data_IF_240424394046
#
_entry.id   IF_240424394046
#
_cell.length_a   1.000
_cell.length_b   1.000
_cell.length_c   1.000
_cell.angle_alpha   90.00
_cell.angle_beta   90.00
_cell.angle_gamma   90.00
#
_symmetry.space_group_name_H-M   'P 1'
#
loop_
_entity.id
_entity.type
_entity.pdbx_description
1 polymer ?
#
# COMPACT_ATOMS: atom_id res chain seq x y z
N UNK A 1 34.74 10.88 44.88
CA UNK A 1 34.94 9.92 43.10
C UNK A 1 34.43 8.86 43.43
N UNK A 2 34.80 8.05 43.79
CA UNK A 2 34.09 6.67 43.38
C UNK A 2 32.48 6.28 43.38
N UNK A 3 31.87 6.67 44.09
CA UNK A 3 30.35 6.87 43.76
C UNK A 3 30.07 8.11 42.47
N UNK A 4 30.32 8.91 42.15
CA UNK A 4 29.90 9.27 40.91
C UNK A 4 30.27 8.62 39.55
N UNK A 5 31.41 7.71 39.72
CA UNK A 5 31.70 6.69 38.37
C UNK A 5 30.64 5.91 38.43
N UNK A 6 30.35 5.10 40.27
CA UNK A 6 29.30 4.33 40.09
C UNK A 6 27.80 4.86 39.15
N UNK A 7 27.65 5.77 39.67
CA UNK A 7 26.44 6.32 39.05
C UNK A 7 26.41 6.46 37.36
N UNK A 8 27.48 7.38 36.65
CA UNK A 8 27.98 7.36 35.59
C UNK A 8 28.10 5.85 35.09
N UNK A 9 28.30 4.90 35.34
CA UNK A 9 28.30 3.06 34.99
C UNK A 9 27.14 3.16 34.98
N UNK A 10 25.55 3.45 36.01
CA UNK A 10 24.55 3.00 35.72
C UNK A 10 24.01 4.22 34.80
N UNK A 11 24.08 5.38 34.98
CA UNK A 11 23.31 6.15 33.80
C UNK A 11 23.60 5.48 32.34
N UNK A 12 25.08 4.95 32.00
CA UNK A 12 25.31 4.48 30.75
C UNK A 12 24.49 3.45 30.19
N UNK A 13 24.36 2.59 31.35
CA UNK A 13 23.37 1.16 31.41
C UNK A 13 22.02 1.44 30.55
N UNK A 14 21.46 2.69 31.82
CA UNK A 14 20.14 2.76 31.61
C UNK A 14 19.97 3.67 29.72
N UNK A 15 21.09 4.30 29.71
CA UNK A 15 20.69 5.19 28.56
C UNK A 15 20.22 4.09 27.23
N UNK A 16 21.52 3.20 27.61
CA UNK A 16 21.95 2.27 26.36
C UNK A 16 20.53 0.91 26.47
N UNK A 17 20.03 0.71 27.78
CA UNK A 17 19.12 -0.21 27.96
C UNK A 17 17.29 0.78 27.17
N UNK A 18 17.97 1.95 27.36
CA UNK A 18 16.25 3.04 26.58
C UNK A 18 16.86 2.96 25.30
N UNK A 19 17.79 2.99 24.81
CA UNK A 19 18.11 2.96 23.20
C UNK A 19 17.94 1.80 22.52
N UNK A 20 18.02 0.79 23.00
CA UNK A 20 18.12 -0.60 22.47
C UNK A 20 16.48 -1.11 22.91
N UNK A 21 15.91 -0.58 23.64
CA UNK A 21 14.75 -1.34 24.02
C UNK A 21 13.03 -0.02 23.09
N UNK A 22 13.49 1.17 23.63
CA UNK A 22 12.27 1.73 23.03
C UNK A 22 12.40 2.29 21.97
N UNK A 23 13.94 2.89 21.59
CA UNK A 23 14.17 3.50 19.80
C UNK A 23 14.13 2.50 19.31
N UNK A 24 15.00 1.87 19.23
CA UNK A 24 15.54 0.66 18.24
C UNK A 24 14.27 -0.37 18.01
N UNK A 25 13.85 -1.13 19.36
CA UNK A 25 12.97 -1.87 19.23
C UNK A 25 11.64 -1.64 19.10
N UNK A 26 10.86 -0.05 19.42
CA UNK A 26 10.34 0.94 18.61
C UNK A 26 10.06 1.00 17.44
N UNK A 27 10.72 1.19 17.02
CA UNK A 27 10.69 1.46 15.23
C UNK A 27 10.73 -0.20 15.15
N UNK A 28 10.78 -1.22 15.13
CA UNK A 28 10.88 -2.42 14.20
C UNK A 28 9.44 -2.89 14.50
N UNK A 29 8.85 -2.78 15.55
CA UNK A 29 7.59 -2.76 16.01
C UNK A 29 6.41 -2.21 15.23
N UNK A 30 6.84 -0.49 15.15
CA UNK A 30 6.32 0.08 14.00
C UNK A 30 6.11 -0.20 12.46
N UNK A 31 7.38 -0.26 12.24
CA UNK A 31 7.55 -1.08 10.57
C UNK A 31 6.72 -2.07 10.19
N UNK A 32 6.83 -2.75 11.72
CA UNK A 32 5.66 -4.33 11.60
C UNK A 32 4.62 -4.49 11.39
N UNK A 33 4.18 -3.32 12.49
CA UNK A 33 1.87 -2.95 12.22
C UNK A 33 1.95 -2.08 11.38
N UNK A 34 2.97 -1.15 10.74
CA UNK A 34 2.87 -0.69 9.58
C UNK A 34 2.20 -1.41 8.19
N UNK A 35 3.02 -2.45 7.94
CA UNK A 35 3.69 -3.92 7.03
C UNK A 35 2.05 -4.60 7.17
N UNK A 36 2.05 -5.29 7.84
CA UNK A 36 0.40 -5.59 9.18
C UNK A 36 -0.64 -5.28 8.63
N UNK A 37 -0.36 -4.36 8.96
CA UNK A 37 -1.92 -3.02 8.10
C UNK A 37 -1.85 -2.78 6.58
N UNK A 38 -1.01 -3.07 5.96
CA UNK A 38 -1.27 -2.49 4.96
C UNK A 38 -2.05 -3.66 3.53
N UNK A 39 -3.01 -3.11 2.89
CA UNK A 39 -3.81 -3.71 1.91
C UNK A 39 -2.81 -4.68 0.95
N UNK A 40 -1.82 -3.95 0.78
CA UNK A 40 -0.87 -4.66 -1.05
C UNK A 40 0.67 -3.99 -0.30
N UNK A 41 1.44 -4.97 -0.54
CA UNK A 41 2.69 -5.02 0.08
C UNK A 41 3.72 -4.81 -1.19
N UNK A 42 3.74 -3.50 -1.87
CA UNK A 42 4.51 -3.55 -2.99
C UNK A 42 5.50 -2.16 -3.03
N UNK A 43 6.28 -1.85 -4.06
CA UNK A 43 7.13 -0.77 -4.08
C UNK A 43 6.23 0.18 -5.61
N UNK A 44 6.21 1.38 -5.31
CA UNK A 44 5.49 1.73 -6.35
C UNK A 44 6.12 1.79 -7.70
N UNK A 45 7.40 1.78 -7.47
CA UNK A 45 8.71 1.67 -8.86
C UNK A 45 8.73 0.30 -9.14
N UNK A 46 8.17 -0.68 -8.62
CA UNK A 46 8.53 -2.01 -8.97
C UNK A 46 6.97 -2.38 -9.96
N UNK A 47 5.90 -1.56 -9.42
CA UNK A 47 5.10 -1.61 -10.86
C UNK A 47 4.56 -1.06 -12.40
N UNK A 48 4.52 -1.73 -13.41
CA UNK A 48 4.70 -1.32 -14.22
C UNK A 48 3.21 -1.61 -15.62
N UNK A 49 2.64 -1.97 -14.85
CA UNK A 49 0.90 -2.56 -15.91
C UNK A 49 0.17 -1.89 -14.43
N UNK A 50 -1.06 -1.64 -15.06
CA UNK A 50 -2.11 -1.22 -14.50
C UNK A 50 -3.36 -1.26 -14.79
N UNK A 51 -4.40 -1.86 -14.91
CA UNK A 51 -5.34 -1.89 -15.92
C UNK A 51 -6.78 -1.80 -14.48
N UNK A 52 -7.84 -0.73 -15.22
CA UNK A 52 -8.87 -0.12 -14.29
C UNK A 52 -10.11 -0.53 -15.43
N UNK A 53 -10.87 -1.32 -14.99
CA UNK A 53 -12.53 -1.22 -15.39
C UNK A 53 -13.39 -0.66 -14.58
N UNK A 54 -14.06 -0.04 -15.74
CA UNK A 54 -15.27 0.62 -14.57
C UNK A 54 -16.08 0.58 -15.81
N UNK A 55 -17.78 0.63 -15.65
CA UNK A 55 -18.51 0.51 -16.30
C UNK A 55 -18.53 -0.29 -17.78
N UNK A 56 -17.76 -1.06 -17.84
CA UNK A 56 -17.40 -1.74 -19.20
C UNK A 56 -16.01 -1.33 -20.16
N UNK A 57 -15.84 -0.13 -19.42
CA UNK A 57 -14.82 0.22 -20.20
C UNK A 57 -13.31 -0.33 -19.52
N UNK A 58 -12.45 -0.47 -20.25
CA UNK A 58 -11.17 -0.58 -19.77
C UNK A 58 -10.21 0.34 -20.13
N UNK A 59 -9.20 0.45 -19.20
CA UNK A 59 -8.15 1.92 -19.17
C UNK A 59 -7.10 0.77 -18.55
N UNK A 60 -6.02 0.87 -20.06
CA UNK A 60 -4.65 -0.44 -19.45
C UNK A 60 -3.48 1.18 -19.47
N UNK A 61 -2.45 0.88 -18.68
CA UNK A 61 -1.67 1.50 -18.80
C UNK A 61 -0.23 0.44 -17.95
N UNK A 62 0.43 1.40 -19.31
CA UNK A 62 1.97 0.12 -19.35
C UNK A 62 3.16 1.39 -18.94
N UNK A 63 4.28 0.79 -18.28
CA UNK A 63 5.64 1.74 -18.58
C UNK A 63 6.22 1.23 -19.09
N UNK A 64 6.81 1.57 -19.75
CA UNK A 64 7.84 1.77 -21.12
C UNK A 64 8.78 3.07 -21.56
N UNK A 65 9.77 2.31 -21.42
CA UNK A 65 11.19 3.23 -20.82
C UNK A 65 11.26 4.58 -20.03
N UNK A 66 10.60 4.00 -19.14
CA UNK A 66 10.25 4.92 -17.93
C UNK A 66 9.35 5.42 -17.90
N UNK A 67 8.80 5.72 -19.49
CA UNK A 67 7.28 6.61 -19.22
C UNK A 67 6.28 5.88 -19.76
N UNK A 68 5.30 6.49 -18.71
CA UNK A 68 3.84 5.49 -18.84
C UNK A 68 3.01 5.80 -20.12
N UNK A 69 2.56 5.16 -20.29
CA UNK A 69 1.61 5.24 -21.84
C UNK A 69 0.38 4.14 -21.64
N UNK A 70 -0.64 4.75 -22.03
CA UNK A 70 -2.11 4.50 -22.11
C UNK A 70 -1.81 3.49 -23.54
N UNK A 71 -2.21 2.41 -23.13
CA UNK A 71 -2.33 1.25 -24.10
C UNK A 71 -4.13 0.71 -24.48
N UNK A 72 -5.38 1.03 -23.53
CA UNK A 72 -6.21 1.25 -23.72
C UNK A 72 -6.71 1.89 -23.17
N UNK A 73 -7.82 3.06 -23.93
CA UNK A 73 -8.83 2.95 -25.19
C UNK A 73 -8.02 3.20 -26.49
N UNK A 74 -7.10 3.87 -26.01
CA UNK A 74 -6.14 4.85 -27.08
C UNK A 74 -4.80 4.60 -27.00
N UNK A 75 -4.01 4.42 -27.33
CA UNK A 75 -2.83 4.51 -27.63
C UNK A 75 -2.07 6.08 -27.93
N UNK A 76 -2.14 6.44 -26.65
CA UNK A 76 -0.86 8.05 -26.00
C UNK A 76 -0.31 7.57 -24.74
N UNK A 77 0.64 8.59 -24.51
CA UNK A 77 1.20 9.06 -23.73
C UNK A 77 0.14 9.13 -21.85
N UNK A 78 0.55 8.76 -21.10
CA UNK A 78 -0.29 8.79 -19.96
C UNK A 78 0.24 9.85 -19.28
N UNK A 79 -0.14 10.94 -18.42
CA UNK A 79 0.25 11.53 -17.71
C UNK A 79 0.57 11.11 -16.26
N UNK A 80 1.98 11.02 -15.74
CA UNK A 80 2.26 10.18 -14.65
C UNK A 80 2.09 11.15 -13.63
N UNK A 81 0.79 11.92 -12.94
CA UNK A 81 0.97 12.12 -11.90
C UNK A 81 -0.18 11.84 -11.41
N UNK A 82 -1.00 11.20 -12.30
CA UNK A 82 -2.87 10.57 -11.49
C UNK A 82 -2.00 9.32 -11.21
N UNK A 83 -0.75 8.40 -12.10
CA UNK A 83 -0.94 6.94 -11.90
C UNK A 83 -0.20 7.12 -10.62
N UNK A 84 0.83 7.85 -10.41
CA UNK A 84 1.86 7.77 -9.15
C UNK A 84 0.90 8.27 -7.80
N UNK A 85 -0.22 9.07 -8.22
CA UNK A 85 -1.14 9.24 -6.61
C UNK A 85 -2.19 8.26 -6.54
N UNK A 86 -2.19 7.11 -7.60
CA UNK A 86 -3.27 6.17 -7.25
C UNK A 86 -2.34 4.85 -6.79
N UNK A 87 -1.06 4.60 -7.66
CA UNK A 87 0.26 4.00 -7.08
C UNK A 87 0.50 3.78 -5.48
N UNK A 88 0.11 5.69 -5.21
CA UNK A 88 0.56 6.00 -4.00
C UNK A 88 -0.50 5.77 -2.76
N UNK A 89 -1.84 6.18 -3.74
CA UNK A 89 -3.24 5.43 -2.80
C UNK A 89 -3.07 4.10 -2.58
N UNK A 90 -2.64 3.17 -3.65
CA UNK A 90 -2.98 1.89 -3.22
C UNK A 90 -1.66 1.20 -2.06
N UNK A 91 -0.34 1.77 -2.34
CA UNK A 91 0.56 1.88 -1.62
C UNK A 91 0.75 1.96 -0.16
N UNK A 92 -0.52 2.83 0.05
CA UNK A 92 -0.52 3.34 1.80
C UNK A 92 -2.49 2.75 2.19
N UNK A 93 -2.49 2.10 1.75
CA UNK A 93 -4.04 2.00 1.54
C UNK A 93 -3.81 0.78 2.61
N UNK A 94 -4.89 0.64 4.03
CA UNK A 94 -4.54 0.08 5.11
C UNK A 94 -5.68 -0.60 5.11
N UNK A 95 -5.88 -2.32 5.85
CA UNK A 95 -6.78 -2.63 5.98
C UNK A 95 -7.08 -2.28 7.30
N UNK A 96 -8.88 -1.64 7.39
CA UNK A 96 -9.08 -1.77 8.67
C UNK A 96 -10.38 -2.73 8.99
N UNK A 97 -10.63 -3.46 8.31
CA UNK A 97 -11.89 -4.51 9.24
C UNK A 97 -11.59 -5.88 8.17
N UNK A 98 -11.95 -7.06 8.69
CA UNK A 98 -12.07 -8.21 7.82
C UNK A 98 -13.56 -8.91 8.44
N UNK A 99 -14.10 -9.24 7.03
CA UNK A 99 -15.49 -10.01 7.24
C UNK A 99 -15.61 -10.73 6.54
N UNK A 100 -17.22 -11.89 7.31
CA UNK A 100 -17.28 -12.76 5.94
C UNK A 100 -18.70 -12.03 5.13
N UNK A 101 -17.97 -12.23 4.15
CA UNK A 101 -19.44 -11.34 3.27
C UNK A 101 -19.49 -12.65 1.99
N UNK A 102 -21.05 -12.82 1.69
CA UNK A 102 -21.57 -14.64 0.63
C UNK A 102 -22.45 -13.05 -0.66
N UNK A 103 -21.71 -13.47 -1.62
CA UNK A 103 -22.87 -13.29 -2.83
C UNK A 103 -23.78 -12.10 -2.37
N UNK A 104 -24.64 -12.04 -2.44
CA UNK A 104 -25.59 -10.92 -2.00
C UNK A 104 -25.55 -9.85 -1.17
N UNK A 105 -24.70 -10.07 -0.18
CA UNK A 105 -24.34 -8.68 0.54
C UNK A 105 -22.92 -8.56 0.00
N UNK A 106 -22.86 -8.48 -1.25
CA UNK A 106 -21.20 -7.78 -2.13
C UNK A 106 -22.19 -6.44 -2.90
N UNK A 107 -23.15 -6.49 -3.28
CA UNK A 107 -24.33 -5.68 -3.98
C UNK A 107 -24.73 -4.61 -3.07
N UNK A 108 -24.61 -5.12 -1.80
CA UNK A 108 -25.11 -3.74 -0.87
C UNK A 108 -23.88 -3.06 -0.42
N UNK A 109 -22.61 -3.29 -0.64
CA UNK A 109 -22.05 -3.05 -0.39
C UNK A 109 -20.80 -1.92 -1.75
N UNK A 110 -21.51 -2.46 -2.80
CA UNK A 110 -21.49 -1.65 -4.16
C UNK A 110 -20.66 -2.61 -5.20
N UNK A 111 -19.98 -3.78 -4.44
CA UNK A 111 -19.27 -4.42 -5.17
C UNK A 111 -19.98 -5.50 -6.13
N UNK A 112 -21.06 -4.84 -6.96
CA UNK A 112 -21.91 -5.70 -7.65
C UNK A 112 -21.30 -4.97 -9.36
N UNK A 113 -21.76 -5.49 -10.26
CA UNK A 113 -21.68 -5.06 -11.82
C UNK A 113 -21.11 -3.94 -11.93
N UNK A 114 -21.13 -2.72 -11.50
CA UNK A 114 -20.85 -1.46 -11.23
C UNK A 114 -19.45 -0.95 -10.68
N UNK A 115 -18.81 -1.68 -9.49
CA UNK A 115 -17.52 -1.80 -8.97
C UNK A 115 -16.13 -1.51 -10.12
N UNK A 116 -15.86 -0.38 -9.57
CA UNK A 116 -14.11 -0.49 -10.25
C UNK A 116 -13.94 -1.44 -9.93
N UNK A 117 -12.86 -2.22 -10.86
CA UNK A 117 -11.78 -2.83 -10.38
C UNK A 117 -10.19 -2.54 -10.94
N UNK A 118 -9.70 -2.24 -10.08
CA UNK A 118 -7.94 -2.03 -10.29
C UNK A 118 -7.29 -2.82 -10.17
N UNK A 119 -6.35 -3.50 -11.22
CA UNK A 119 -5.40 -4.37 -11.12
C UNK A 119 -4.10 -3.95 -11.38
N UNK A 120 -3.03 -4.79 -10.66
CA UNK A 120 -1.80 -3.97 -10.94
C UNK A 120 -0.77 -5.02 -10.92
N UNK A 121 0.12 -5.05 -11.94
CA UNK A 121 1.49 -5.72 -11.86
C UNK A 121 2.32 -5.14 -11.91
N UNK A 122 4.08 -5.60 -11.43
CA UNK A 122 4.97 -5.79 -12.42
C UNK A 122 6.30 -6.78 -11.63
N UNK A 123 7.60 -5.64 -12.15
CA UNK A 123 8.54 -6.41 -11.56
C UNK A 123 8.73 -7.05 -10.65
N UNK A 124 9.01 -8.54 -10.21
CA UNK A 124 8.53 -9.16 -8.42
C UNK A 124 7.27 -8.90 -8.17
N UNK A 125 6.37 -8.63 -8.96
CA UNK A 125 4.97 -8.31 -8.01
C UNK A 125 3.96 -9.02 -8.80
N UNK A 126 3.51 -10.42 -8.45
CA UNK A 126 2.39 -10.70 -9.21
C UNK A 126 1.07 -9.82 -9.08
N UNK A 127 0.13 -10.55 -10.46
CA UNK A 127 -0.81 -9.42 -10.81
C UNK A 127 -1.71 -9.70 -9.35
N UNK A 128 -2.35 -8.10 -9.07
CA UNK A 128 -3.08 -7.69 -7.77
C UNK A 128 -4.16 -7.11 -8.13
N UNK A 129 -5.39 -7.23 -7.23
CA UNK A 129 -6.35 -6.35 -7.28
C UNK A 129 -7.23 -6.05 -6.52
N UNK A 130 -7.81 -5.17 -6.38
CA UNK A 130 -9.02 -4.82 -5.53
C UNK A 130 -10.55 -4.65 -6.39
N UNK A 131 -11.58 -4.46 -6.02
CA UNK A 131 -12.90 -4.39 -6.18
C UNK A 131 -13.01 -2.52 -5.46
N UNK A 132 -13.78 -1.48 -5.92
CA UNK A 132 -14.16 -0.34 -4.91
C UNK A 132 -15.35 -0.76 -5.45
N UNK A 133 -16.49 -0.78 -3.84
CA UNK A 133 -17.49 -0.13 -4.70
C UNK A 133 -17.97 1.06 -4.24
N UNK A 134 -19.31 1.26 -4.91
CA UNK A 134 -19.97 3.01 -4.67
C UNK A 134 -19.90 3.66 -3.10
N UNK A 135 -19.53 4.78 -2.67
CA UNK A 135 -19.56 5.69 -1.40
C UNK A 135 -20.64 5.13 -0.65
N UNK A 136 -21.83 5.00 -1.02
CA UNK A 136 -23.31 5.04 -0.41
C UNK A 136 -23.96 3.96 -0.63
N UNK A 137 -24.36 2.80 0.03
CA UNK A 137 -26.10 2.46 0.30
C UNK A 137 -26.80 4.18 0.91
#
# INVERSE_FOLDING_TARGET
MRNTIILAVIAIALAAYVYFVEIKGGEQKAKEKEIAGKLFNFKKDSIDHIIIKKNGQTFEFVKKEDTWQIVQPIQTLADESPINSVLYSLSNTKKIRTFNASGKNLATYGLGDQSIKVQFSGKGVPEQWIKIGDRTP
#
